data_IF_078245083386
#
_entry.id   IF_078245083386
#
_cell.length_a   1.000
_cell.length_b   1.000
_cell.length_c   1.000
_cell.angle_alpha   90.00
_cell.angle_beta   90.00
_cell.angle_gamma   90.00
#
_symmetry.space_group_name_H-M   'P 1'
#
loop_
_entity.id
_entity.type
_entity.pdbx_description
1 polymer ?
#
# COMPACT_ATOMS: atom_id res chain seq x y z
N UNK A 1 13.34 20.83 2.51
CA UNK A 1 12.37 21.41 3.56
C UNK A 1 11.17 20.72 2.60
N UNK A 2 10.17 20.22 3.51
CA UNK A 2 8.72 19.57 2.52
C UNK A 2 8.03 20.76 3.15
N UNK A 3 8.07 21.79 3.63
CA UNK A 3 7.53 22.94 4.28
C UNK A 3 6.04 22.62 4.94
N UNK A 4 4.99 22.68 5.46
CA UNK A 4 3.69 22.73 6.13
C UNK A 4 3.00 22.00 5.31
N UNK A 5 2.07 21.10 6.50
CA UNK A 5 1.37 20.56 5.42
C UNK A 5 0.30 21.25 4.40
N UNK A 6 -0.11 22.29 4.79
CA UNK A 6 -0.38 23.07 3.82
C UNK A 6 0.71 22.98 2.41
N UNK A 7 1.78 23.22 2.30
CA UNK A 7 2.70 23.28 1.59
C UNK A 7 2.50 21.94 0.99
N UNK A 8 2.66 20.96 1.54
CA UNK A 8 2.34 18.96 0.94
C UNK A 8 1.56 19.20 0.13
N UNK A 9 0.21 19.47 0.52
CA UNK A 9 -1.62 19.41 0.29
C UNK A 9 -1.22 20.08 -1.14
N UNK A 10 -0.93 21.27 -1.36
CA UNK A 10 -0.81 21.84 -2.60
C UNK A 10 -0.06 20.95 -3.24
N UNK A 11 1.41 21.11 -2.96
CA UNK A 11 1.97 19.97 -3.89
C UNK A 11 1.82 19.15 -4.97
N UNK A 12 0.87 17.87 -3.68
CA UNK A 12 -0.07 16.69 -4.09
C UNK A 12 -0.84 17.15 -5.01
N UNK A 13 -1.73 18.34 -5.08
CA UNK A 13 -2.81 18.78 -5.46
C UNK A 13 -2.50 19.19 -7.46
N UNK A 14 -1.03 19.85 -7.42
CA UNK A 14 -0.72 20.33 -8.42
C UNK A 14 -0.10 19.28 -8.91
N UNK A 15 0.20 18.06 -8.86
CA UNK A 15 0.54 16.75 -9.21
C UNK A 15 -0.08 16.27 -10.57
N UNK A 16 1.03 15.83 -11.89
CA UNK A 16 0.13 15.93 -12.65
C UNK A 16 -0.67 14.40 -13.07
N UNK A 17 -0.36 13.71 -12.39
CA UNK A 17 -1.31 12.83 -11.94
C UNK A 17 -2.26 12.46 -10.73
N UNK A 18 -2.47 13.52 -10.14
CA UNK A 18 -3.01 13.25 -8.73
C UNK A 18 -4.87 13.29 -9.39
N UNK A 19 -5.24 13.80 -9.85
CA UNK A 19 -6.16 13.88 -10.81
C UNK A 19 -7.00 12.67 -11.53
N UNK A 20 -6.01 11.93 -12.17
CA UNK A 20 -5.96 10.92 -12.49
C UNK A 20 -6.01 9.44 -11.72
N UNK A 21 -5.37 9.98 -10.61
CA UNK A 21 -5.31 8.60 -9.97
C UNK A 21 -6.30 8.78 -9.13
N UNK A 22 -7.01 9.93 -8.49
CA UNK A 22 -8.63 9.92 -7.84
C UNK A 22 -9.92 9.29 -8.91
N UNK A 23 -9.65 8.87 -10.43
CA UNK A 23 -10.73 8.46 -10.96
C UNK A 23 -10.26 6.43 -10.79
N UNK A 24 -11.23 5.74 -11.58
CA UNK A 24 -11.28 4.46 -11.16
C UNK A 24 -9.82 4.33 -12.13
N UNK A 25 -9.77 3.26 -10.85
CA UNK A 25 -8.47 2.29 -11.38
C UNK A 25 -8.22 1.33 -12.71
N UNK A 26 -7.26 2.18 -13.41
CA UNK A 26 -7.05 1.43 -15.07
C UNK A 26 -6.76 -0.05 -14.20
N UNK A 27 -7.22 -1.38 -15.17
CA UNK A 27 -7.00 -2.36 -15.59
C UNK A 27 -5.82 -2.43 -16.03
N UNK A 28 -3.98 -2.66 -15.61
CA UNK A 28 -3.46 -3.03 -16.31
C UNK A 28 -3.53 -4.18 -17.64
N UNK A 29 -3.16 -3.71 -18.91
CA UNK A 29 -3.54 -5.18 -19.76
C UNK A 29 -2.01 -6.31 -19.61
N UNK A 30 -1.82 -7.64 -19.68
CA UNK A 30 -0.85 -8.12 -19.56
C UNK A 30 0.10 -7.83 -20.69
N UNK A 31 0.13 -7.12 -21.45
CA UNK A 31 1.08 -6.20 -22.30
C UNK A 31 2.12 -5.08 -21.40
N UNK A 32 1.19 -4.62 -20.35
CA UNK A 32 1.95 -3.43 -19.38
C UNK A 32 2.94 -4.09 -18.90
N UNK A 33 3.69 -4.74 -18.74
CA UNK A 33 4.79 -5.49 -17.51
C UNK A 33 5.74 -4.84 -17.98
N UNK A 34 6.41 -4.52 -18.79
CA UNK A 34 7.65 -3.70 -19.25
C UNK A 34 7.31 -2.21 -18.77
N UNK A 35 5.98 -1.87 -19.18
CA UNK A 35 5.80 -0.43 -18.59
C UNK A 35 5.58 -0.26 -17.28
N UNK A 36 5.47 -1.37 -16.69
CA UNK A 36 5.09 -1.44 -15.04
C UNK A 36 6.41 -1.18 -14.58
N UNK A 37 7.39 -1.91 -15.16
CA UNK A 37 8.66 -2.04 -14.71
C UNK A 37 9.53 -0.80 -14.91
N UNK A 38 9.15 0.23 -16.04
CA UNK A 38 9.99 0.98 -16.43
C UNK A 38 9.74 2.28 -15.49
N UNK A 39 8.30 2.49 -15.09
CA UNK A 39 7.75 3.68 -13.97
C UNK A 39 8.49 2.98 -12.55
N UNK A 40 8.56 1.94 -12.15
CA UNK A 40 9.47 1.55 -10.74
C UNK A 40 11.31 1.81 -11.04
N UNK A 41 11.29 1.45 -12.33
CA UNK A 41 12.70 2.37 -12.29
C UNK A 41 12.91 3.34 -12.18
N UNK A 42 12.52 4.13 -12.77
CA UNK A 42 12.03 5.63 -12.94
C UNK A 42 11.92 6.40 -11.36
N UNK A 43 10.96 5.81 -10.61
CA UNK A 43 10.88 6.20 -9.05
C UNK A 43 11.85 5.67 -8.28
N UNK A 44 12.34 4.57 -8.39
CA UNK A 44 13.51 4.00 -7.74
C UNK A 44 15.06 5.50 -7.92
N UNK A 45 14.81 5.06 -9.39
CA UNK A 45 15.76 6.15 -9.63
C UNK A 45 15.86 7.59 -9.05
N UNK A 46 14.75 7.98 -9.29
CA UNK A 46 14.46 9.39 -8.87
C UNK A 46 14.29 9.69 -7.17
N UNK A 47 14.06 8.60 -6.46
CA UNK A 47 14.23 8.34 -5.25
C UNK A 47 15.81 8.59 -4.28
N UNK A 48 16.72 7.62 -5.20
CA UNK A 48 18.10 7.34 -5.20
C UNK A 48 18.82 8.73 -5.49
N UNK A 49 18.77 9.50 -6.75
CA UNK A 49 19.01 11.13 -6.77
C UNK A 49 18.60 12.05 -5.85
N UNK A 50 17.38 11.75 -4.92
CA UNK A 50 16.88 12.64 -3.76
C UNK A 50 16.20 13.64 -4.64
N UNK A 51 15.62 13.27 -5.76
CA UNK A 51 14.75 14.44 -6.39
C UNK A 51 13.94 15.38 -5.05
N UNK A 52 13.56 16.46 -5.55
CA UNK A 52 12.30 17.01 -4.69
C UNK A 52 10.83 16.18 -4.74
N UNK A 53 10.56 16.56 -3.54
CA UNK A 53 9.02 16.12 -3.16
C UNK A 53 8.11 15.99 -4.20
N UNK A 54 7.84 17.11 -4.57
CA UNK A 54 6.87 17.03 -6.25
C UNK A 54 7.10 16.06 -7.09
N UNK A 55 8.62 15.64 -7.68
CA UNK A 55 8.45 15.17 -8.16
C UNK A 55 8.75 13.77 -8.08
N UNK A 56 9.17 13.42 -6.93
CA UNK A 56 8.80 11.72 -6.41
C UNK A 56 7.07 11.51 -6.04
N UNK A 57 6.24 12.74 -5.82
CA UNK A 57 4.90 12.29 -5.64
C UNK A 57 4.02 11.97 -7.42
N UNK A 58 4.97 13.09 -8.15
CA UNK A 58 3.93 11.80 -9.55
C UNK A 58 5.04 10.98 -9.81
N UNK A 59 6.12 10.54 -9.54
CA UNK A 59 6.58 9.04 -10.02
C UNK A 59 5.67 8.25 -9.49
N UNK A 60 5.33 8.59 -8.14
CA UNK A 60 4.69 7.75 -7.22
C UNK A 60 2.84 7.09 -7.57
N UNK A 61 2.04 8.48 -7.75
CA UNK A 61 1.15 8.53 -8.57
C UNK A 61 1.13 7.75 -10.32
N UNK A 62 1.59 7.83 -10.93
CA UNK A 62 2.40 7.29 -12.13
C UNK A 62 2.26 5.92 -11.64
N UNK A 63 3.28 5.49 -11.29
CA UNK A 63 3.68 3.91 -10.94
C UNK A 63 2.36 3.31 -9.98
N UNK A 64 1.30 3.87 -8.84
CA UNK A 64 0.42 3.53 -8.30
C UNK A 64 -0.84 3.06 -9.82
N UNK A 65 -0.96 4.18 -10.55
CA UNK A 65 -2.06 4.03 -11.56
C UNK A 65 -1.41 2.88 -12.71
N UNK A 66 -0.52 2.71 -13.22
CA UNK A 66 -0.06 1.81 -13.83
C UNK A 66 0.11 -0.13 -13.15
N UNK A 67 0.54 0.01 -11.85
CA UNK A 67 0.13 -0.46 -10.65
C UNK A 67 -1.56 -1.39 -10.41
N UNK A 68 -2.62 -0.40 -11.19
CA UNK A 68 -4.02 -0.40 -11.22
C UNK A 68 -4.37 -0.30 -10.03
N UNK A 69 -3.67 0.74 -8.78
CA UNK A 69 -3.95 0.88 -7.87
C UNK A 69 -4.77 2.77 -8.21
N UNK A 70 -5.98 3.23 -7.29
CA UNK A 70 -6.42 4.38 -7.43
C UNK A 70 -6.19 5.16 -6.09
N UNK A 71 -7.00 5.89 -5.50
CA UNK A 71 -7.29 6.32 -4.02
C UNK A 71 -7.96 5.79 -3.40
N UNK A 72 -9.08 5.22 -3.57
CA UNK A 72 -9.94 4.28 -2.62
C UNK A 72 -9.00 3.63 -2.64
N UNK A 73 -8.44 2.01 -3.48
CA UNK A 73 -7.75 1.59 -3.36
C UNK A 73 -6.50 1.28 -2.53
N UNK A 74 -6.19 2.57 -2.50
CA UNK A 74 -4.77 2.45 -1.90
C UNK A 74 -4.82 2.90 -0.55
N UNK A 75 -6.23 3.80 -0.51
CA UNK A 75 -6.40 4.31 1.33
C UNK A 75 -7.10 3.11 1.63
N UNK A 76 -7.46 1.78 1.66
CA UNK A 76 -8.41 0.31 1.55
C UNK A 76 -6.95 0.07 1.58
N UNK A 77 -6.36 -0.61 1.54
CA UNK A 77 -4.98 -1.51 1.35
C UNK A 77 -3.86 -0.57 2.05
N UNK A 78 -3.78 0.58 2.56
CA UNK A 78 -3.34 0.95 3.35
C UNK A 78 -3.91 1.03 5.08
N UNK A 79 -5.17 1.52 5.02
CA UNK A 79 -5.66 1.02 6.30
C UNK A 79 -5.37 -0.68 7.00
N UNK A 80 -5.66 -1.33 5.98
CA UNK A 80 -5.77 -2.40 6.17
C UNK A 80 -4.13 -3.36 6.69
N UNK A 81 -3.20 -2.84 6.05
CA UNK A 81 -2.02 -2.74 6.61
C UNK A 81 -1.05 -2.50 7.93
N UNK A 82 -2.18 -1.34 7.63
CA UNK A 82 -1.52 -0.39 9.55
C UNK A 82 -1.92 -1.52 10.71
N UNK A 83 -3.64 -2.26 10.30
CA UNK A 83 -4.12 -3.25 11.15
C UNK A 83 -3.45 -4.42 11.16
N UNK A 84 -2.76 -4.62 10.08
CA UNK A 84 -1.86 -5.63 10.28
C UNK A 84 -0.75 -5.59 11.39
N UNK A 85 0.33 -4.00 10.89
CA UNK A 85 1.52 -3.98 11.53
C UNK A 85 0.86 -3.71 12.78
N UNK A 86 0.01 -2.96 13.12
CA UNK A 86 -0.54 -2.91 14.85
C UNK A 86 -0.67 -4.67 15.16
N UNK A 87 -1.10 -5.50 14.72
CA UNK A 87 -1.42 -6.67 15.24
C UNK A 87 0.02 -7.58 15.32
N UNK A 88 0.68 -7.77 14.41
CA UNK A 88 2.09 -7.74 14.65
C UNK A 88 3.01 -7.50 15.80
N UNK A 89 3.06 -5.86 15.78
CA UNK A 89 3.39 -5.57 17.32
C UNK A 89 3.01 -5.96 18.73
N UNK A 90 1.52 -6.27 19.08
CA UNK A 90 0.70 -6.94 19.93
C UNK A 90 1.27 -8.56 20.09
N UNK A 91 1.60 -9.05 18.71
CA UNK A 91 2.18 -10.60 19.09
C UNK A 91 3.23 -10.91 19.28
N UNK A 92 4.19 -10.00 19.27
CA UNK A 92 5.53 -10.12 19.82
C UNK A 92 6.37 -9.75 18.95
N UNK A 93 6.00 -9.14 17.48
CA UNK A 93 6.96 -9.12 16.62
C UNK A 93 7.94 -8.32 16.90
N UNK A 94 8.77 -7.24 17.95
CA UNK A 94 9.66 -6.99 18.28
C UNK A 94 10.50 -7.76 18.73
N UNK A 95 10.00 -8.79 19.65
CA UNK A 95 10.03 -10.16 20.73
C UNK A 95 10.53 -11.34 20.20
N UNK A 96 10.42 -11.32 18.60
CA UNK A 96 11.20 -12.11 17.70
C UNK A 96 9.98 -13.38 17.85
N UNK A 97 9.08 -13.46 18.79
CA UNK A 97 7.86 -14.78 18.84
C UNK A 97 6.65 -14.43 18.04
N UNK A 98 6.78 -13.71 17.08
CA UNK A 98 5.61 -13.66 15.95
C UNK A 98 5.64 -14.33 14.73
N UNK A 99 4.84 -15.26 14.60
CA UNK A 99 5.05 -15.80 13.71
C UNK A 99 4.24 -14.85 12.35
N UNK A 100 4.81 -14.87 11.42
CA UNK A 100 4.82 -14.36 10.02
C UNK A 100 3.73 -15.13 9.01
N UNK A 101 4.63 -16.77 8.97
CA UNK A 101 3.82 -17.67 8.71
C UNK A 101 2.46 -18.33 8.32
N UNK A 102 1.39 -18.90 8.41
CA UNK A 102 0.34 -18.81 9.06
C UNK A 102 0.44 -20.16 8.18
N UNK A 103 -0.49 -20.63 8.45
CA UNK A 103 -0.26 -22.37 7.99
C UNK A 103 -0.22 -22.36 6.49
N UNK A 104 1.11 -22.10 6.03
CA UNK A 104 1.97 -22.16 4.74
C UNK A 104 1.82 -20.59 3.98
N UNK A 105 0.84 -19.84 4.47
CA UNK A 105 0.58 -18.16 3.68
C UNK A 105 1.39 -17.10 4.36
N UNK A 106 1.94 -16.01 4.16
CA UNK A 106 2.39 -15.38 4.68
C UNK A 106 0.85 -14.35 5.56
N UNK A 107 0.86 -13.70 6.39
CA UNK A 107 0.27 -13.10 6.85
C UNK A 107 -0.77 -11.81 6.00
N UNK A 108 0.80 -11.56 5.32
CA UNK A 108 0.10 -10.44 4.22
C UNK A 108 -0.99 -11.23 3.40
N UNK A 109 -0.59 -12.27 2.89
CA UNK A 109 -1.44 -12.93 1.98
C UNK A 109 -3.19 -12.90 2.39
N UNK A 110 -2.99 -13.68 3.60
CA UNK A 110 -4.17 -13.57 4.61
C UNK A 110 -4.90 -12.29 4.20
N UNK A 111 -3.90 -11.39 5.04
CA UNK A 111 -4.76 -10.22 4.84
C UNK A 111 -5.51 -9.74 3.34
N UNK A 112 -4.93 -9.87 2.17
CA UNK A 112 -5.46 -9.57 0.95
C UNK A 112 -6.81 -10.68 0.81
N UNK A 113 -6.58 -12.08 0.93
CA UNK A 113 -7.58 -12.60 1.16
C UNK A 113 -9.27 -12.33 1.76
N UNK A 114 -8.65 -11.57 3.11
CA UNK A 114 -9.72 -11.09 3.69
C UNK A 114 -10.38 -9.72 3.16
N UNK A 115 -9.46 -9.30 2.58
CA UNK A 115 -10.21 -7.96 1.70
C UNK A 115 -10.44 -7.97 0.78
N UNK A 116 -10.47 -9.48 -0.37
CA UNK A 116 -11.44 -9.74 -1.11
C UNK A 116 -12.67 -10.19 -0.71
N UNK A 117 -12.67 -11.11 0.31
CA UNK A 117 -14.32 -11.60 0.68
C UNK A 117 -15.00 -9.97 1.37
N UNK A 118 -14.12 -9.05 1.29
CA UNK A 118 -15.34 -8.14 2.34
C UNK A 118 -15.45 -7.93 3.35
N UNK A 119 -14.33 -8.30 3.90
CA UNK A 119 -13.84 -8.04 5.52
C UNK A 119 -13.64 -6.01 5.29
N UNK A 120 -14.96 -5.46 5.96
CA UNK A 120 -14.84 -3.54 6.55
C UNK A 120 -14.88 -3.45 7.93
N UNK A 121 -13.93 -2.41 8.26
CA UNK A 121 -13.66 -1.86 9.35
C UNK A 121 -12.16 -2.30 9.70
N UNK A 122 -11.65 -1.33 10.74
CA UNK A 122 -10.39 -1.72 11.37
C UNK A 122 -10.79 -3.26 12.38
N UNK A 123 -11.42 -2.11 13.17
CA UNK A 123 -11.83 -3.43 14.04
C UNK A 123 -12.27 -4.79 13.73
N UNK A 124 -12.64 -5.27 12.60
CA UNK A 124 -13.45 -6.06 11.89
C UNK A 124 -11.92 -7.18 11.22
N UNK A 125 -11.25 -6.27 10.85
CA UNK A 125 -10.47 -6.69 9.98
C UNK A 125 -9.03 -7.58 11.15
N UNK A 126 -9.32 -6.43 12.15
CA UNK A 126 -8.08 -7.14 13.82
C UNK A 126 -8.51 -8.52 14.57
N UNK A 127 -9.72 -8.30 14.67
CA UNK A 127 -10.64 -9.43 14.95
C UNK A 127 -10.19 -10.80 14.20
N UNK A 128 -10.60 -10.77 12.95
CA UNK A 128 -10.59 -11.44 11.84
C UNK A 128 -9.02 -12.12 12.01
N UNK A 129 -8.15 -11.08 11.90
CA UNK A 129 -6.38 -11.58 12.12
C UNK A 129 -6.43 -12.35 13.59
N UNK A 130 -6.88 -11.69 14.45
CA UNK A 130 -6.82 -12.98 15.93
C UNK A 130 -7.43 -14.09 15.36
N UNK A 131 -8.33 -14.16 14.88
CA UNK A 131 -9.23 -15.70 15.04
C UNK A 131 -8.31 -16.94 14.44
N UNK A 132 -7.83 -16.14 12.43
CA UNK A 132 -7.02 -17.01 11.93
C UNK A 132 -5.17 -17.25 12.67
N UNK A 133 -5.20 -16.54 13.50
CA UNK A 133 -3.62 -16.73 14.35
C UNK A 133 -4.08 -17.25 15.63
N UNK A 134 -5.23 -17.37 15.74
CA UNK A 134 -5.10 -18.58 16.80
C UNK A 134 -5.71 -19.80 16.28
N UNK A 135 -5.53 -20.18 15.44
CA UNK A 135 -5.44 -21.62 15.18
C UNK A 135 -3.85 -21.88 14.13
N UNK A 136 -3.12 -21.05 14.58
CA UNK A 136 -1.40 -21.56 15.00
C UNK A 136 -0.80 -22.37 16.23
N UNK A 137 -1.24 -23.71 15.96
CA UNK A 137 -0.71 -23.89 17.21
C UNK A 137 0.74 -24.14 17.72
#
# INVERSE_FOLDING_TARGET
KLGTTEDIVREIADSQYFDKFCLDPVQPEDGDSLLIVSVIEHFMKDALDAKPFYKLSDDFFETSIQCGLNIDTLYKYYVAKNVLNKFRQDNGYKEGTYQKVWNGKEDNVVLGEMLEEGAMGIEAIYLELQAQYAQLS
#
